data_IF_053196130765
#
_entry.id   IF_053196130765
#
_cell.length_a   1.000
_cell.length_b   1.000
_cell.length_c   1.000
_cell.angle_alpha   90.00
_cell.angle_beta   90.00
_cell.angle_gamma   90.00
#
_symmetry.space_group_name_H-M   'P 1'
#
loop_
_entity.id
_entity.type
_entity.pdbx_description
1 polymer ?
#
# COMPACT_ATOMS: atom_id res chain seq x y z
N UNK A 1 14.37 -3.36 4.87
CA UNK A 1 14.43 -1.59 4.52
C UNK A 1 16.10 -1.58 4.25
N UNK A 2 16.14 -1.58 2.81
CA UNK A 2 17.00 -1.06 1.89
C UNK A 2 17.57 -0.01 1.83
N UNK A 3 18.43 0.52 2.93
CA UNK A 3 19.16 1.74 3.11
C UNK A 3 19.71 2.08 1.78
N UNK A 4 19.99 1.87 0.75
CA UNK A 4 20.67 1.81 -0.18
C UNK A 4 20.53 2.65 -1.43
N UNK A 5 19.70 2.56 -2.28
CA UNK A 5 19.31 3.63 -4.03
C UNK A 5 17.82 4.04 -3.19
N UNK A 6 17.03 3.90 -2.19
CA UNK A 6 15.91 4.65 -2.29
C UNK A 6 15.85 5.28 -0.64
N UNK A 7 17.28 6.66 -0.98
CA UNK A 7 17.14 7.71 -0.03
C UNK A 7 15.74 8.23 -0.52
N UNK A 8 15.04 8.69 0.62
CA UNK A 8 13.57 9.12 0.20
C UNK A 8 13.84 10.81 -0.20
N UNK A 9 14.69 11.25 -0.05
CA UNK A 9 15.03 12.68 -0.43
C UNK A 9 15.26 12.50 -1.96
N UNK A 10 15.63 11.63 -2.88
CA UNK A 10 15.79 11.17 -3.95
C UNK A 10 15.20 10.83 -4.43
N UNK A 11 13.90 10.04 -4.29
CA UNK A 11 12.83 9.63 -4.81
C UNK A 11 11.25 10.07 -5.11
N UNK A 12 11.58 11.24 -4.99
CA UNK A 12 10.45 12.36 -5.46
C UNK A 12 10.22 12.23 -7.12
N UNK A 13 11.00 11.26 -8.05
CA UNK A 13 11.25 11.56 -9.13
C UNK A 13 10.64 10.16 -10.08
N UNK A 14 10.70 10.29 -11.43
CA UNK A 14 10.58 8.80 -12.29
C UNK A 14 12.04 8.35 -11.46
N UNK A 15 11.74 7.09 -11.38
CA UNK A 15 12.75 5.46 -11.58
C UNK A 15 12.97 5.22 -13.05
N UNK A 16 14.58 5.43 -12.97
CA UNK A 16 15.12 4.97 -13.90
C UNK A 16 14.42 3.37 -14.46
N UNK A 17 13.75 2.93 -15.68
CA UNK A 17 13.31 2.05 -16.01
C UNK A 17 14.04 0.58 -15.73
N UNK A 18 15.64 1.12 -16.04
CA UNK A 18 16.20 -0.05 -16.11
C UNK A 18 16.31 -0.74 -14.72
N UNK A 19 15.89 0.12 -13.02
CA UNK A 19 15.97 -1.01 -12.03
C UNK A 19 15.05 -1.67 -11.98
N UNK A 20 13.67 -2.04 -12.46
CA UNK A 20 13.47 -3.26 -12.90
C UNK A 20 13.55 -4.33 -13.88
N UNK A 21 14.16 -3.55 -14.52
CA UNK A 21 15.17 -5.24 -15.62
C UNK A 21 16.38 -5.62 -14.40
N UNK A 22 17.14 -4.52 -13.84
CA UNK A 22 17.71 -5.44 -12.64
C UNK A 22 17.36 -6.08 -11.33
N UNK A 23 16.22 -5.54 -11.35
CA UNK A 23 14.88 -6.51 -10.53
C UNK A 23 14.98 -7.62 -10.45
N UNK A 24 14.15 -7.93 -12.43
CA UNK A 24 13.66 -9.19 -12.93
C UNK A 24 14.75 -10.14 -12.97
N UNK A 25 15.94 -9.73 -12.83
CA UNK A 25 17.01 -10.22 -13.67
C UNK A 25 17.57 -11.09 -12.33
N UNK A 26 17.90 -10.20 -11.32
CA UNK A 26 18.10 -10.48 -9.76
C UNK A 26 17.62 -11.97 -9.37
N UNK A 27 16.07 -11.66 -9.55
CA UNK A 27 14.68 -12.63 -8.89
C UNK A 27 14.75 -13.66 -9.68
N UNK A 28 14.86 -13.79 -10.97
CA UNK A 28 15.43 -14.62 -11.92
C UNK A 28 16.43 -15.79 -11.12
N UNK A 29 17.47 -15.45 -11.40
CA UNK A 29 18.89 -16.32 -10.24
C UNK A 29 18.20 -17.05 -9.28
N UNK A 30 17.10 -16.39 -8.29
CA UNK A 30 16.82 -17.72 -6.84
C UNK A 30 15.55 -18.20 -7.59
N UNK A 31 14.73 -18.22 -8.43
CA UNK A 31 14.05 -19.54 -9.23
C UNK A 31 14.01 -20.79 -9.26
N UNK A 32 15.28 -21.23 -9.26
CA UNK A 32 15.86 -22.62 -8.97
C UNK A 32 15.51 -23.14 -7.69
N UNK A 33 15.97 -22.01 -6.58
CA UNK A 33 15.88 -22.48 -5.15
C UNK A 33 14.81 -22.60 -4.44
N UNK A 34 14.12 -21.19 -5.24
CA UNK A 34 12.52 -21.40 -4.45
C UNK A 34 11.44 -22.39 -4.78
N UNK A 35 11.89 -22.94 -6.34
CA UNK A 35 11.07 -24.19 -7.20
C UNK A 35 11.60 -25.71 -6.64
N UNK A 36 13.13 -25.49 -5.55
CA UNK A 36 12.84 -26.54 -4.75
C UNK A 36 13.21 -26.64 -3.25
N UNK A 37 12.85 -25.20 -2.73
CA UNK A 37 12.41 -25.42 -1.83
C UNK A 37 10.71 -25.63 -1.28
N UNK A 38 9.65 -25.42 -3.00
CA UNK A 38 8.61 -25.43 -2.92
C UNK A 38 8.20 -24.03 -2.06
N UNK A 39 8.95 -22.75 -1.97
CA UNK A 39 8.27 -21.37 -1.67
C UNK A 39 8.13 -20.60 -2.79
N UNK A 40 6.89 -20.14 -2.87
CA UNK A 40 6.13 -18.51 -3.52
C UNK A 40 7.21 -17.35 -2.65
N UNK A 41 7.55 -16.74 -3.58
CA UNK A 41 8.40 -14.94 -3.14
C UNK A 41 7.18 -14.38 -3.90
N UNK A 42 6.38 -13.40 -2.77
CA UNK A 42 5.85 -12.18 -3.60
C UNK A 42 6.33 -10.76 -2.67
N UNK A 43 6.11 -10.14 -4.17
CA UNK A 43 6.89 -8.59 -4.33
C UNK A 43 5.49 -7.78 -3.90
N UNK A 44 6.57 -6.93 -2.91
CA UNK A 44 5.10 -5.78 -2.89
C UNK A 44 5.12 -4.31 -3.29
N UNK A 45 3.97 -3.97 -3.33
CA UNK A 45 3.94 -2.49 -4.10
C UNK A 45 4.36 -1.85 -2.93
N UNK A 46 5.08 -1.21 -2.66
CA UNK A 46 5.58 -0.35 -1.35
C UNK A 46 6.16 1.12 -1.42
N UNK A 47 5.03 1.78 -1.96
CA UNK A 47 4.66 3.27 -1.81
C UNK A 47 5.17 3.99 -3.12
N UNK A 48 5.95 3.01 -3.55
CA UNK A 48 6.67 3.45 -4.82
C UNK A 48 6.68 3.51 -6.20
N UNK A 49 6.67 1.95 -6.31
CA UNK A 49 6.22 1.49 -7.90
C UNK A 49 5.00 1.38 -8.00
N UNK A 50 4.36 1.73 -9.22
CA UNK A 50 3.35 1.56 -10.27
C UNK A 50 2.99 0.03 -10.32
N UNK A 51 1.48 -0.19 -10.30
CA UNK A 51 1.48 -1.48 -10.79
C UNK A 51 1.38 -1.85 -12.26
N UNK A 52 1.77 -0.92 -13.32
CA UNK A 52 2.43 -0.99 -14.72
C UNK A 52 3.87 -1.56 -14.33
N UNK A 53 4.50 -1.04 -13.43
CA UNK A 53 5.95 -1.31 -13.40
C UNK A 53 6.59 -2.66 -12.84
N UNK A 54 5.27 -3.23 -11.52
CA UNK A 54 5.26 -4.47 -11.19
C UNK A 54 4.65 -5.73 -12.28
N UNK A 55 3.93 -5.06 -12.64
CA UNK A 55 3.21 -6.03 -14.02
C UNK A 55 4.23 -6.43 -14.84
N UNK A 56 4.99 -5.43 -15.44
CA UNK A 56 6.13 -6.14 -16.15
C UNK A 56 7.08 -6.76 -15.85
N UNK A 57 8.01 -6.41 -14.37
CA UNK A 57 8.68 -7.23 -13.87
C UNK A 57 8.13 -8.77 -13.52
N UNK A 58 6.50 -9.06 -13.19
CA UNK A 58 5.78 -10.19 -13.20
C UNK A 58 6.02 -11.04 -15.01
N UNK A 59 5.68 -10.00 -15.81
CA UNK A 59 5.48 -10.69 -17.38
C UNK A 59 6.97 -11.15 -17.73
N UNK A 60 7.89 -10.13 -17.74
CA UNK A 60 9.83 -10.83 -17.49
C UNK A 60 9.67 -12.29 -17.13
N UNK A 61 9.51 -12.23 -15.64
CA UNK A 61 9.72 -13.36 -14.79
C UNK A 61 9.44 -14.60 -15.43
N UNK A 62 8.30 -14.54 -15.43
CA UNK A 62 7.00 -15.62 -16.60
C UNK A 62 7.32 -16.96 -15.58
N UNK A 63 6.95 -16.79 -14.29
CA UNK A 63 7.01 -18.10 -13.31
C UNK A 63 5.98 -18.04 -12.40
N UNK A 64 5.39 -19.31 -11.91
CA UNK A 64 4.55 -19.46 -10.71
C UNK A 64 5.47 -19.20 -9.05
N UNK A 65 6.06 -19.33 -9.37
CA UNK A 65 7.20 -19.14 -8.10
C UNK A 65 7.56 -17.76 -7.50
N UNK A 66 7.09 -16.39 -8.36
CA UNK A 66 7.33 -15.57 -7.59
C UNK A 66 5.73 -15.05 -8.06
N UNK A 67 5.28 -14.44 -7.34
CA UNK A 67 3.72 -13.37 -7.30
C UNK A 67 4.11 -11.81 -7.23
N UNK A 68 2.93 -11.08 -7.24
CA UNK A 68 2.49 -9.96 -5.95
C UNK A 68 1.75 -9.66 -4.76
N UNK A 69 2.54 -9.41 -3.90
CA UNK A 69 2.21 -8.74 -2.17
C UNK A 69 0.86 -7.57 -2.69
N UNK A 70 -0.49 -8.07 -3.13
CA UNK A 70 -0.95 -6.41 -3.26
C UNK A 70 -1.58 -5.79 -2.10
N UNK A 71 -0.40 -4.65 -1.73
CA UNK A 71 -0.93 -3.76 -0.43
C UNK A 71 -2.02 -3.07 -1.65
N UNK A 72 -3.25 -2.51 -0.92
CA UNK A 72 -4.14 -2.23 -1.35
C UNK A 72 -4.05 -0.43 -1.45
N UNK A 73 -3.73 0.34 -0.39
CA UNK A 73 -3.31 1.63 0.03
C UNK A 73 -1.53 2.24 -0.92
N UNK A 74 -0.58 1.33 -0.62
CA UNK A 74 0.20 2.04 -1.57
C UNK A 74 0.39 2.32 -2.26
N UNK A 75 -0.05 2.05 -3.35
CA UNK A 75 -0.60 2.59 -5.03
C UNK A 75 -0.61 4.26 -4.75
N UNK A 76 -1.35 4.95 -3.84
CA UNK A 76 -2.08 6.03 -3.80
C UNK A 76 -0.85 7.04 -3.40
N UNK A 77 0.32 6.14 -2.71
CA UNK A 77 1.35 6.98 -2.38
C UNK A 77 2.21 7.54 -3.94
N UNK A 78 2.18 6.09 -4.72
CA UNK A 78 2.56 6.47 -6.74
C UNK A 78 1.75 7.56 -6.91
N UNK A 79 0.59 7.99 -6.73
CA UNK A 79 -0.31 8.75 -7.63
C UNK A 79 -1.40 7.88 -8.42
N UNK A 80 -1.76 6.40 -7.97
CA UNK A 80 -2.09 5.59 -8.59
C UNK A 80 -3.57 4.93 -7.66
N UNK A 81 -4.56 5.23 -8.61
CA UNK A 81 -5.90 4.53 -8.26
C UNK A 81 -5.57 3.55 -7.77
N UNK A 82 -6.52 2.98 -6.31
CA UNK A 82 -6.12 1.49 -5.62
C UNK A 82 -7.18 0.53 -6.65
N UNK A 83 -7.93 1.13 -8.01
CA UNK A 83 -8.51 -0.04 -8.52
C UNK A 83 -8.44 -0.31 -9.49
N UNK A 84 -7.52 1.09 -10.12
CA UNK A 84 -6.90 0.55 -11.64
C UNK A 84 -5.53 -0.11 -11.48
N UNK A 85 -4.63 -0.05 -10.21
CA UNK A 85 -3.58 -1.03 -9.44
C UNK A 85 -4.30 -2.13 -9.37
N UNK A 86 -5.33 -2.82 -8.35
CA UNK A 86 -6.21 -3.86 -8.50
C UNK A 86 -6.31 -4.63 -9.34
N UNK A 87 -6.74 -4.10 -10.86
CA UNK A 87 -7.12 -4.74 -12.01
C UNK A 87 -5.72 -5.24 -12.66
N UNK A 88 -4.46 -4.56 -12.44
CA UNK A 88 -3.54 -4.60 -13.54
C UNK A 88 -2.73 -5.46 -12.45
N UNK A 89 -2.57 -5.64 -11.07
CA UNK A 89 -1.96 -6.50 -10.23
C UNK A 89 -2.22 -7.63 -10.12
N UNK A 90 -3.83 -8.23 -9.96
CA UNK A 90 -4.52 -9.39 -9.60
C UNK A 90 -4.21 -10.42 -10.54
N UNK A 91 -4.16 -10.34 -11.65
CA UNK A 91 -3.15 -11.62 -12.40
C UNK A 91 -2.07 -12.67 -11.72
N UNK A 92 -1.69 -11.83 -10.67
CA UNK A 92 -0.06 -11.85 -10.41
C UNK A 92 -0.03 -11.75 -8.95
N UNK A 93 -1.09 -11.89 -7.77
CA UNK A 93 -1.14 -11.61 -6.81
C UNK A 93 -1.78 -12.52 -5.65
N UNK A 94 -0.74 -13.21 -5.00
CA UNK A 94 -0.64 -14.45 -4.43
C UNK A 94 -0.88 -14.52 -3.01
N UNK A 95 -0.76 -12.66 -2.53
CA UNK A 95 -0.82 -12.17 -0.96
C UNK A 95 -1.57 -11.21 -1.44
N UNK A 96 -1.86 -10.62 -0.06
CA UNK A 96 -2.39 -9.08 0.45
C UNK A 96 -2.03 -8.34 1.85
N UNK A 97 -2.13 -7.43 1.53
CA UNK A 97 -1.91 -6.28 2.86
C UNK A 97 -3.63 -5.34 2.29
N UNK A 98 -4.49 -6.08 3.24
CA UNK A 98 -5.78 -5.15 3.18
C UNK A 98 -6.12 -4.66 4.26
N UNK A 99 -5.92 -3.12 3.27
CA UNK A 99 -6.14 -1.99 4.53
C UNK A 99 -6.48 -0.58 3.56
N UNK A 100 -6.77 0.43 4.43
CA UNK A 100 -7.61 1.55 4.18
C UNK A 100 -6.85 2.74 4.11
N UNK A 101 -6.70 3.43 3.54
CA UNK A 101 -6.29 5.08 3.75
C UNK A 101 -7.34 6.92 3.47
N UNK A 102 -7.08 7.94 3.96
CA UNK A 102 -7.01 8.99 3.41
C UNK A 102 -6.20 9.44 2.83
N UNK A 103 -6.41 10.85 2.39
CA UNK A 103 -5.73 11.99 1.71
C UNK A 103 -6.02 12.97 3.03
N UNK A 104 -4.81 13.60 3.91
CA UNK A 104 -5.16 14.45 4.96
C UNK A 104 -4.18 15.58 4.18
N UNK A 105 -4.54 16.89 5.03
CA UNK A 105 -3.86 18.33 4.48
C UNK A 105 -2.40 18.10 5.44
N UNK A 106 -1.10 18.42 4.85
CA UNK A 106 0.32 18.48 5.38
C UNK A 106 0.72 19.61 4.70
N UNK A 107 1.00 20.77 5.76
CA UNK A 107 1.35 22.29 4.87
C UNK A 107 2.83 22.10 4.41
N UNK A 108 3.79 21.68 5.32
CA UNK A 108 4.60 20.84 5.70
C UNK A 108 5.56 20.32 4.42
N UNK A 109 4.41 19.70 3.73
CA UNK A 109 4.92 18.69 2.74
C UNK A 109 5.03 19.54 1.41
N UNK A 110 5.59 19.74 0.39
CA UNK A 110 5.77 20.18 -0.81
C UNK A 110 4.56 19.56 -1.87
N UNK A 111 3.36 18.59 -1.61
CA UNK A 111 2.47 18.90 -2.39
C UNK A 111 1.37 19.22 -1.72
N UNK A 112 1.51 19.65 0.12
CA UNK A 112 0.23 20.22 0.47
C UNK A 112 -0.51 19.02 1.27
N UNK A 113 -0.04 17.71 1.02
CA UNK A 113 -1.02 16.34 1.74
C UNK A 113 -0.03 15.13 1.89
N UNK A 114 -0.53 14.37 2.88
CA UNK A 114 0.55 13.20 2.61
C UNK A 114 -0.94 11.83 2.73
N UNK A 115 -0.95 10.80 2.67
CA UNK A 115 -1.61 9.76 2.63
C UNK A 115 -1.32 8.95 4.07
N UNK A 116 -2.93 9.12 4.82
CA UNK A 116 -2.71 8.37 5.91
C UNK A 116 -3.43 7.00 6.04
N UNK A 117 -2.98 6.18 7.38
CA UNK A 117 -3.52 4.67 7.06
C UNK A 117 -4.40 5.08 8.37
N UNK A 118 -5.90 4.41 7.80
CA UNK A 118 -6.45 4.87 9.11
C UNK A 118 -7.24 3.22 9.23
N UNK A 119 -8.30 3.01 10.58
CA UNK A 119 -9.14 2.01 10.47
C UNK A 119 -9.56 1.28 9.05
N UNK A 120 -9.85 0.24 8.43
CA UNK A 120 -9.83 -0.52 7.58
C UNK A 120 -11.93 -0.20 7.79
N UNK A 121 -12.37 0.31 6.34
CA UNK A 121 -14.00 0.83 6.18
C UNK A 121 -14.15 1.90 6.68
N UNK A 122 -13.00 2.85 6.68
CA UNK A 122 -12.98 4.39 7.35
C UNK A 122 -12.67 5.86 6.48
N UNK A 123 -11.88 4.69 5.82
CA UNK A 123 -11.42 5.43 4.60
C UNK A 123 -12.20 5.67 3.02
N UNK A 124 -11.46 6.20 2.46
CA UNK A 124 -12.04 6.58 1.19
C UNK A 124 -11.76 5.59 0.00
N UNK A 125 -11.36 4.79 0.38
CA UNK A 125 -11.42 3.45 -0.64
C UNK A 125 -12.21 2.63 -1.18
N UNK A 126 -12.67 2.48 -1.92
CA UNK A 126 -13.93 1.49 -2.26
C UNK A 126 -13.31 0.47 -2.35
N UNK A 127 -13.50 -0.28 -1.14
CA UNK A 127 -12.81 -1.34 -0.38
C UNK A 127 -13.67 -2.73 -0.97
N UNK A 128 -14.94 -2.37 -1.26
CA UNK A 128 -15.86 -4.23 -1.62
C UNK A 128 -15.67 -3.74 -3.15
N UNK A 129 -15.02 -2.85 -4.17
CA UNK A 129 -15.00 -3.11 -5.54
C UNK A 129 -13.67 -3.87 -5.41
N UNK A 130 -12.29 -3.00 -4.59
CA UNK A 130 -11.35 -3.78 -4.46
C UNK A 130 -10.91 -5.12 -4.49
N UNK A 131 -11.94 -6.10 -3.05
CA UNK A 131 -12.39 -7.04 -2.66
C UNK A 131 -12.52 -7.97 -4.27
N UNK A 132 -13.60 -7.10 -4.77
CA UNK A 132 -14.78 -8.40 -5.56
C UNK A 132 -13.13 -8.50 -7.17
N UNK A 133 -12.54 -7.27 -7.13
CA UNK A 133 -11.65 -7.12 -8.20
C UNK A 133 -10.40 -7.91 -8.24
N UNK A 134 -10.03 -8.41 -6.73
CA UNK A 134 -8.95 -9.01 -6.40
C UNK A 134 -9.54 -10.40 -6.37
N UNK A 135 -10.56 -11.26 -5.37
CA UNK A 135 -11.00 -12.22 -5.79
C UNK A 135 -11.55 -12.61 -7.62
N UNK A 136 -11.64 -12.21 -7.81
CA UNK A 136 -12.44 -11.99 -9.46
C UNK A 136 -11.22 -12.93 -10.44
N UNK A 137 -9.85 -12.05 -10.22
CA UNK A 137 -8.84 -12.10 -10.62
C UNK A 137 -7.60 -12.47 -10.38
N UNK A 138 -7.71 -13.36 -9.46
CA UNK A 138 -6.54 -13.84 -8.49
C UNK A 138 -6.88 -15.10 -7.77
N UNK A 139 -5.75 -15.79 -7.08
CA UNK A 139 -6.09 -17.26 -6.91
C UNK A 139 -5.81 -17.16 -5.54
N UNK A 140 -6.15 -16.05 -4.81
CA UNK A 140 -5.98 -15.88 -3.22
C UNK A 140 -7.05 -16.14 -2.79
N UNK A 141 -7.01 -17.12 -1.25
CA UNK A 141 -8.76 -17.19 -0.54
C UNK A 141 -8.03 -16.80 0.58
N UNK A 142 -7.31 -16.27 1.41
CA UNK A 142 -7.02 -15.48 2.49
C UNK A 142 -6.80 -13.89 2.26
N UNK A 143 -7.13 -13.16 3.03
CA UNK A 143 -7.15 -11.31 2.78
C UNK A 143 -5.86 -11.56 4.07
N UNK A 144 -4.76 -10.84 4.15
CA UNK A 144 -3.73 -10.52 5.56
C UNK A 144 -4.37 -8.75 5.71
N UNK A 145 -5.13 -8.81 6.90
CA UNK A 145 -5.35 -7.50 7.48
C UNK A 145 -3.66 -6.17 7.43
N UNK A 146 -3.98 -5.67 7.27
CA UNK A 146 -2.75 -4.70 7.58
C UNK A 146 -3.52 -3.35 8.07
N UNK A 147 -3.12 -3.07 9.48
CA UNK A 147 -3.42 -1.13 10.02
C UNK A 147 -2.14 -0.93 10.59
N UNK A 148 -1.94 0.79 9.65
CA UNK A 148 -1.44 1.40 9.48
C UNK A 148 -1.28 2.66 10.06
N UNK A 149 -2.59 2.90 11.27
CA UNK A 149 -2.88 3.83 11.80
C UNK A 149 -2.07 4.45 13.15
N UNK A 150 -1.97 5.41 13.35
CA UNK A 150 -2.03 6.54 12.70
C UNK A 150 -0.70 7.39 11.20
N UNK A 151 -0.28 6.39 11.17
CA UNK A 151 1.08 6.52 10.11
C UNK A 151 0.42 7.05 9.04
N UNK A 152 1.19 8.37 8.61
CA UNK A 152 1.25 8.97 7.66
C UNK A 152 2.53 8.73 6.45
N UNK A 153 2.61 8.69 5.24
CA UNK A 153 2.92 8.67 3.94
C UNK A 153 3.24 9.99 3.44
N UNK A 154 3.93 9.95 2.99
CA UNK A 154 4.02 11.23 1.63
C UNK A 154 3.99 10.35 0.55
N UNK A 155 3.60 11.56 -0.19
CA UNK A 155 3.65 11.10 -2.03
C UNK A 155 5.00 10.63 -2.46
N UNK A 156 5.32 9.62 -3.03
CA UNK A 156 6.58 8.95 -3.02
C UNK A 156 6.86 9.52 -4.88
N UNK A 157 6.03 9.83 -5.62
CA UNK A 157 6.34 10.23 -7.30
C UNK A 157 5.69 11.50 -7.40
N UNK A 158 6.24 11.51 -8.76
CA UNK A 158 5.52 13.09 -9.40
C UNK A 158 3.75 13.15 -9.35
N UNK A 159 3.00 14.06 -9.63
CA UNK A 159 1.63 13.79 -9.67
C UNK A 159 1.56 13.59 -11.43
N UNK A 160 0.59 12.42 -11.38
CA UNK A 160 0.36 11.67 -12.78
C UNK A 160 1.22 10.95 -13.12
N UNK A 161 2.04 9.70 -12.31
CA UNK A 161 2.82 8.86 -12.61
C UNK A 161 2.13 7.87 -12.86
N UNK A 162 0.91 7.15 -11.69
CA UNK A 162 0.54 6.54 -11.20
C UNK A 162 -1.09 6.81 -12.19
N UNK A 163 -1.00 7.76 -12.75
CA UNK A 163 -2.24 8.67 -13.66
C UNK A 163 -3.38 9.36 -12.53
N UNK A 164 -2.89 9.59 -11.64
CA UNK A 164 -3.38 10.73 -10.84
C UNK A 164 -2.70 12.08 -10.37
N UNK A 165 -3.44 13.34 -11.25
CA UNK A 165 -2.47 14.40 -11.25
C UNK A 165 -3.07 15.17 -9.72
N UNK A 166 -3.77 15.19 -9.24
CA UNK A 166 -4.14 16.19 -8.46
C UNK A 166 -5.07 15.46 -7.32
N UNK A 167 -4.90 15.86 -5.69
CA UNK A 167 -5.90 15.36 -5.04
C UNK A 167 -7.38 16.12 -4.98
N UNK A 168 -8.27 15.72 -4.53
CA UNK A 168 -9.70 15.98 -4.49
C UNK A 168 -10.90 15.03 -4.37
N UNK A 169 -10.44 14.46 -5.42
CA UNK A 169 -11.58 13.19 -6.06
C UNK A 169 -11.61 11.81 -5.76
N UNK A 170 -12.54 11.19 -5.69
CA UNK A 170 -12.09 9.55 -5.27
C UNK A 170 -12.01 9.40 -3.89
N UNK A 171 -10.49 8.49 -3.92
CA UNK A 171 -10.13 7.97 -2.90
C UNK A 171 -8.76 8.92 -2.65
N UNK A 172 -8.74 9.52 -3.39
CA UNK A 172 -7.92 11.21 -3.19
C UNK A 172 -8.85 11.95 -2.65
N UNK A 173 -9.73 12.22 -2.14
CA UNK A 173 -10.19 13.13 -1.45
C UNK A 173 -10.02 13.55 0.08
N UNK A 174 -9.68 14.67 0.43
CA UNK A 174 -8.99 15.40 1.27
C UNK A 174 -10.04 15.53 2.19
N UNK A 175 -9.76 14.54 4.00
CA UNK A 175 -10.28 14.49 4.89
C UNK A 175 -9.66 15.12 6.15
N UNK A 176 -10.34 15.66 6.98
CA UNK A 176 -9.67 15.54 8.67
C UNK A 176 -8.94 14.32 9.11
N UNK A 177 -7.60 14.43 9.72
CA UNK A 177 -7.43 13.18 10.43
C UNK A 177 -8.46 13.33 11.25
N UNK A 178 -7.77 11.57 11.45
CA UNK A 178 -8.80 10.95 12.58
C UNK A 178 -8.79 10.89 13.99
N UNK A 179 -6.80 11.34 14.05
CA UNK A 179 -6.20 11.72 15.09
C UNK A 179 -6.10 13.38 15.63
N UNK A 180 -5.34 13.11 16.66
CA UNK A 180 -5.20 14.31 17.26
C UNK A 180 -3.66 15.55 16.48
N UNK A 181 -3.57 16.16 15.21
CA UNK A 181 -2.42 16.55 15.21
C UNK A 181 -1.42 16.94 16.14
N UNK A 182 -1.99 17.65 16.82
CA UNK A 182 -0.86 18.06 18.51
C UNK A 182 -0.05 16.96 19.15
N UNK A 183 -0.76 15.71 18.59
CA UNK A 183 -0.57 14.11 19.05
C UNK A 183 0.81 13.72 18.29
N UNK A 184 0.04 13.55 17.15
CA UNK A 184 0.98 12.94 15.94
C UNK A 184 0.60 14.06 14.84
N UNK A 185 1.79 14.27 14.65
CA UNK A 185 1.92 15.15 13.71
C UNK A 185 2.06 14.69 11.94
N UNK A 186 0.98 15.38 11.48
CA UNK A 186 0.83 14.94 9.58
C UNK A 186 2.20 14.87 8.60
N UNK A 187 2.60 13.60 7.97
CA UNK A 187 3.76 13.84 7.55
C UNK A 187 5.31 13.47 8.47
N UNK A 188 4.99 12.81 9.47
CA UNK A 188 5.75 12.27 10.28
C UNK A 188 6.47 11.33 10.19
N UNK A 189 6.98 10.83 9.30
CA UNK A 189 7.02 9.26 8.79
C UNK A 189 7.99 8.61 9.60
N UNK A 190 7.31 7.72 9.97
CA UNK A 190 7.12 6.57 11.35
C UNK A 190 7.20 7.50 12.36
N UNK A 191 6.92 6.65 13.68
CA UNK A 191 6.98 7.37 15.14
C UNK A 191 7.59 8.80 15.11
N UNK A 192 7.22 9.37 16.21
CA UNK A 192 8.25 11.00 16.33
C UNK A 192 9.57 10.40 16.67
N UNK A 193 10.65 10.77 16.56
CA UNK A 193 12.27 10.71 16.59
C UNK A 193 12.65 10.57 18.11
N UNK A 194 11.65 11.47 18.98
CA UNK A 194 11.39 11.41 20.32
C UNK A 194 9.83 11.42 20.61
N UNK A 195 9.53 10.12 21.06
CA UNK A 195 8.43 9.88 21.78
C UNK A 195 8.49 9.17 22.85
N UNK A 196 7.30 10.25 23.59
CA UNK A 196 7.55 10.01 25.21
C UNK A 196 6.43 8.65 25.50
N UNK A 197 6.70 8.39 26.31
CA UNK A 197 5.88 7.03 27.08
C UNK A 197 4.61 7.37 26.77
N UNK A 198 4.24 8.26 27.29
CA UNK A 198 2.32 9.02 27.06
C UNK A 198 2.25 8.74 25.45
N UNK A 199 2.83 9.27 24.64
CA UNK A 199 2.45 9.00 23.05
C UNK A 199 2.63 7.77 22.36
N UNK A 200 3.58 7.14 23.00
CA UNK A 200 3.49 5.57 23.03
C UNK A 200 2.34 4.69 23.25
N UNK A 201 1.99 5.14 24.41
CA UNK A 201 0.53 4.50 24.97
C UNK A 201 -0.78 5.12 24.05
N UNK A 202 -0.55 6.13 23.77
CA UNK A 202 -1.98 6.54 22.98
C UNK A 202 -1.24 5.78 21.58
N UNK A 203 -0.38 6.21 21.12
CA UNK A 203 -0.59 5.10 19.47
C UNK A 203 -0.65 3.73 19.66
N UNK A 204 -0.13 2.57 20.40
CA UNK A 204 -0.74 1.48 20.83
C UNK A 204 -2.35 1.39 21.12
N UNK A 205 -2.72 2.91 21.82
CA UNK A 205 -4.51 2.58 21.77
C UNK A 205 -4.61 2.47 20.45
N UNK A 206 -4.26 3.33 19.92
CA UNK A 206 -4.65 3.69 18.34
C UNK A 206 -4.91 2.76 17.73
N UNK A 207 -3.59 2.05 17.69
CA UNK A 207 -3.27 1.10 17.07
C UNK A 207 -4.77 -0.79 17.00
N UNK A 208 -4.41 -0.78 18.34
CA UNK A 208 -4.93 -1.57 19.35
C UNK A 208 -6.59 -1.70 18.56
N UNK A 209 -7.43 -0.34 19.22
CA UNK A 209 -8.99 -0.16 18.59
C UNK A 209 -8.83 -0.20 16.85
N UNK A 210 -8.16 0.67 16.14
CA UNK A 210 -7.96 0.50 14.93
C UNK A 210 -8.25 -0.98 13.97
N UNK A 211 -7.21 -1.89 15.08
CA UNK A 211 -7.13 -3.25 14.70
C UNK A 211 -8.70 -4.51 14.93
N UNK A 212 -9.22 -3.75 16.07
CA UNK A 212 -10.35 -4.76 16.21
C UNK A 212 -11.69 -3.89 14.74
N UNK A 213 -11.70 -2.80 15.23
CA UNK A 213 -12.55 -2.04 14.22
C UNK A 213 -12.24 -2.67 12.43
N UNK A 214 -10.90 -3.14 11.86
CA UNK A 214 -10.83 -3.10 11.17
C UNK A 214 -11.07 -4.71 11.01
N UNK A 215 -10.92 -5.60 11.75
CA UNK A 215 -11.03 -6.76 11.62
C UNK A 215 -12.72 -7.08 11.77
N UNK A 216 -13.23 -6.45 12.42
CA UNK A 216 -14.62 -6.71 12.54
C UNK A 216 -15.43 -6.26 11.01
N UNK A 217 -14.96 -5.03 10.58
CA UNK A 217 -15.61 -5.02 8.88
C UNK A 217 -15.28 -5.77 8.09
N UNK A 218 -13.69 -5.88 7.77
CA UNK A 218 -13.28 -7.13 6.88
C UNK A 218 -14.12 -8.61 7.57
N UNK A 219 -14.38 -8.91 8.27
CA UNK A 219 -15.22 -10.45 8.67
C UNK A 219 -16.55 -9.62 7.98
N UNK A 220 -17.33 -8.69 8.18
CA UNK A 220 -18.59 -8.24 7.94
C UNK A 220 -18.77 -7.88 6.62
N UNK A 221 -17.64 -7.61 5.77
CA UNK A 221 -17.74 -7.68 4.18
C UNK A 221 -17.37 -8.96 3.41
N UNK A 222 -16.30 -9.76 3.73
CA UNK A 222 -16.45 -11.04 3.55
C UNK A 222 -17.71 -12.31 3.62
N UNK A 223 -18.07 -11.76 4.84
CA UNK A 223 -19.15 -12.97 5.01
C UNK A 223 -20.81 -12.40 3.75
N UNK A 224 -20.31 -11.07 3.25
CA UNK A 224 -21.16 -10.20 2.28
C UNK A 224 -20.87 -10.69 1.23
N UNK A 225 -19.86 -10.79 0.84
CA UNK A 225 -19.03 -11.62 -0.75
C UNK A 225 -19.48 -13.13 -0.55
N UNK A 226 -19.49 -13.94 0.78
CA UNK A 226 -19.72 -15.23 0.05
C UNK A 226 -21.41 -15.20 -0.03
N UNK A 227 -22.30 -14.78 0.53
CA UNK A 227 -23.86 -14.63 0.27
C UNK A 227 -24.17 -14.38 -0.54
N UNK A 228 -23.48 -13.73 -1.91
CA UNK A 228 -23.64 -12.76 -3.35
C UNK A 228 -23.91 -14.20 -4.32
#
# INVERSE_FOLDING_TARGET
>A
GGEGKYDQAKVRGDFDPAVFDEAAMSLRQIIPELKKRRIRLALENHEYETSDELAAVMKRLDTPWIGLHFDFGNSMMAWEDPAQAAMKMAPYTITTHFKDHIVIPCPEDPYGYVVCGIPVGKGNMDLKDLLQIILDHSSITRLNLEMCYPYCAQFKRSPGTGGVFRVGEGCFKVEAPLFDPETVKPGDYYYPQEISEELLEECLKLQMEGVKQSAAYTRKLCEEYRNQ
#
